data_IF_527454162019
#
_entry.id   IF_527454162019
#
_cell.length_a   1.000
_cell.length_b   1.000
_cell.length_c   1.000
_cell.angle_alpha   90.00
_cell.angle_beta   90.00
_cell.angle_gamma   90.00
#
_symmetry.space_group_name_H-M   'P 1'
#
loop_
_entity.id
_entity.type
_entity.pdbx_description
1 polymer ?
#
# COMPACT_ATOMS: atom_id res chain seq x y z
N UNK A 1 -22.62 7.31 -65.37
CA UNK A 1 -23.30 7.70 -64.09
C UNK A 1 -23.90 6.43 -64.02
N UNK A 2 -23.44 6.04 -62.76
CA UNK A 2 -24.07 4.33 -62.28
C UNK A 2 -24.89 4.61 -60.92
N UNK A 3 -25.93 3.99 -61.32
CA UNK A 3 -27.08 3.98 -60.59
C UNK A 3 -27.97 2.66 -60.20
N UNK A 4 -27.07 1.59 -59.29
CA UNK A 4 -27.83 0.44 -58.65
C UNK A 4 -28.11 0.43 -57.53
N UNK A 5 -29.68 0.33 -56.84
CA UNK A 5 -30.27 0.39 -55.69
C UNK A 5 -29.99 -1.22 -55.37
N UNK A 6 -29.18 -1.60 -54.23
CA UNK A 6 -29.55 -3.08 -53.38
C UNK A 6 -30.97 -2.78 -52.16
N UNK A 7 -31.59 -3.75 -52.58
CA UNK A 7 -32.47 -3.83 -51.01
C UNK A 7 -31.94 -5.26 -50.07
N UNK A 8 -32.42 -4.84 -48.62
CA UNK A 8 -32.95 -5.33 -48.24
C UNK A 8 -32.93 -6.62 -47.61
N UNK A 9 -32.59 -7.69 -46.51
CA UNK A 9 -33.28 -8.53 -45.86
C UNK A 9 -32.16 -8.75 -45.19
N UNK A 10 -32.62 -8.85 -43.69
CA UNK A 10 -31.95 -10.33 -42.74
C UNK A 10 -32.72 -10.90 -42.37
N UNK A 11 -32.74 -12.61 -42.41
CA UNK A 11 -32.85 -12.43 -40.99
C UNK A 11 -32.26 -13.61 -39.90
N UNK A 12 -32.30 -13.68 -38.65
CA UNK A 12 -31.84 -14.59 -37.22
C UNK A 12 -32.10 -15.83 -37.89
N UNK A 13 -31.48 -16.39 -37.33
CA UNK A 13 -31.62 -17.86 -36.58
C UNK A 13 -30.88 -18.00 -35.39
N UNK A 14 -32.22 -17.58 -34.35
CA UNK A 14 -31.55 -18.47 -32.91
C UNK A 14 -31.17 -19.61 -32.62
N UNK A 15 -30.28 -19.88 -31.83
CA UNK A 15 -29.89 -21.34 -31.31
C UNK A 15 -29.90 -21.29 -30.01
N UNK A 16 -30.50 -21.72 -28.88
CA UNK A 16 -30.20 -21.90 -27.70
C UNK A 16 -29.04 -22.91 -26.85
N UNK A 17 -27.87 -22.35 -26.77
CA UNK A 17 -27.09 -23.13 -26.09
C UNK A 17 -27.55 -23.25 -24.56
N UNK A 18 -27.47 -24.41 -23.88
CA UNK A 18 -27.74 -24.98 -22.39
C UNK A 18 -26.94 -24.11 -21.22
N UNK A 19 -27.89 -23.38 -19.81
CA UNK A 19 -26.94 -22.92 -19.26
C UNK A 19 -26.42 -24.09 -18.06
N UNK A 20 -25.71 -24.68 -17.60
CA UNK A 20 -25.06 -25.80 -16.30
C UNK A 20 -25.39 -24.82 -15.09
N UNK A 21 -25.59 -25.25 -14.26
CA UNK A 21 -26.24 -25.09 -13.29
C UNK A 21 -25.22 -24.30 -11.92
N UNK A 22 -25.45 -23.22 -11.68
CA UNK A 22 -25.17 -22.18 -10.64
C UNK A 22 -24.91 -22.96 -9.48
N UNK A 23 -23.59 -23.42 -9.23
CA UNK A 23 -23.10 -23.93 -7.76
C UNK A 23 -22.88 -22.96 -6.61
N UNK A 24 -23.91 -22.71 -5.84
CA UNK A 24 -23.66 -21.46 -4.45
C UNK A 24 -22.16 -21.66 -4.02
N UNK A 25 -22.10 -20.26 -3.65
CA UNK A 25 -21.54 -20.02 -2.29
C UNK A 25 -20.14 -20.62 -1.67
N UNK A 26 -19.06 -20.61 -2.16
CA UNK A 26 -17.67 -20.06 -0.84
C UNK A 26 -16.96 -18.64 -0.66
N UNK A 27 -17.70 -18.69 -0.17
CA UNK A 27 -17.19 -17.25 0.54
C UNK A 27 -15.99 -17.21 0.74
N UNK A 28 -15.02 -16.36 0.19
CA UNK A 28 -13.65 -16.44 0.56
C UNK A 28 -13.87 -15.45 1.82
N UNK A 29 -12.80 -15.44 2.86
CA UNK A 29 -13.12 -14.77 4.60
C UNK A 29 -11.78 -13.20 3.57
N UNK A 30 -12.84 -12.16 4.36
CA UNK A 30 -11.99 -10.87 4.19
C UNK A 30 -10.48 -10.82 4.07
N UNK A 31 -10.22 -10.58 2.67
CA UNK A 31 -8.80 -9.93 2.33
C UNK A 31 -9.33 -8.49 2.72
N UNK A 32 -8.87 -8.18 4.32
CA UNK A 32 -8.37 -7.28 4.46
C UNK A 32 -7.00 -6.96 3.83
N UNK A 33 -6.69 -6.53 2.51
CA UNK A 33 -5.73 -6.16 1.35
C UNK A 33 -5.76 -4.87 1.88
N UNK A 34 -4.71 -4.07 2.94
CA UNK A 34 -4.27 -3.47 3.47
C UNK A 34 -3.46 -2.76 2.05
N UNK A 35 -3.82 -1.73 1.08
CA UNK A 35 -2.88 -1.52 -0.03
C UNK A 35 -1.93 -0.89 0.63
N UNK A 36 -0.85 -2.44 0.34
CA UNK A 36 0.50 -1.26 0.78
C UNK A 36 1.32 -0.45 -0.48
N UNK A 37 1.63 1.19 0.19
CA UNK A 37 2.33 2.04 -0.33
C UNK A 37 2.75 1.51 -1.16
N UNK A 38 3.22 2.37 -2.38
CA UNK A 38 4.67 1.74 -3.53
C UNK A 38 6.04 2.11 -3.02
N UNK A 39 6.22 2.49 -1.96
CA UNK A 39 7.72 1.92 -1.52
C UNK A 39 8.07 1.58 -0.18
N UNK A 40 6.91 0.61 -0.13
CA UNK A 40 7.19 -0.97 0.89
C UNK A 40 7.95 -2.08 0.72
N UNK A 41 9.04 -2.15 1.16
CA UNK A 41 9.80 -3.38 1.55
C UNK A 41 9.32 -4.60 1.98
N UNK A 42 9.20 -5.65 1.34
CA UNK A 42 8.65 -6.62 2.03
C UNK A 42 9.84 -7.82 2.09
N UNK A 43 9.90 -7.90 3.14
CA UNK A 43 11.41 -8.54 3.33
C UNK A 43 10.84 -9.77 4.43
N UNK A 44 11.22 -11.07 3.94
CA UNK A 44 10.91 -12.33 4.78
C UNK A 44 11.90 -12.97 5.74
N UNK A 45 11.58 -13.35 6.38
CA UNK A 45 12.27 -14.17 7.47
C UNK A 45 11.53 -15.06 8.23
N UNK A 46 12.72 -16.30 8.54
CA UNK A 46 11.99 -17.57 9.05
C UNK A 46 12.36 -17.67 9.91
N UNK A 47 11.94 -17.59 11.25
CA UNK A 47 12.31 -17.86 12.91
C UNK A 47 11.38 -18.79 13.56
N UNK A 48 12.39 -19.22 14.59
CA UNK A 48 11.25 -20.78 15.31
C UNK A 48 10.25 -20.21 16.01
N UNK A 49 9.68 -21.14 16.05
CA UNK A 49 8.08 -20.82 17.16
C UNK A 49 7.90 -20.45 18.55
N UNK A 50 8.76 -20.96 18.94
CA UNK A 50 9.18 -20.65 20.67
C UNK A 50 10.01 -19.84 20.81
N UNK A 51 11.08 -19.28 20.54
CA UNK A 51 11.83 -17.98 20.74
C UNK A 51 12.46 -17.01 20.00
N UNK A 52 11.40 -17.62 18.48
CA UNK A 52 11.79 -15.82 17.64
C UNK A 52 12.66 -16.14 16.33
N UNK A 53 14.06 -17.01 17.34
CA UNK A 53 15.33 -17.07 16.42
C UNK A 53 15.36 -16.95 15.16
N UNK A 54 15.92 -16.38 14.20
CA UNK A 54 16.18 -15.92 12.90
C UNK A 54 17.29 -17.39 12.60
N UNK A 55 15.99 -18.00 11.51
CA UNK A 55 16.89 -19.04 11.21
C UNK A 55 17.08 -19.00 9.42
N UNK A 56 16.16 -18.44 9.07
CA UNK A 56 16.63 -17.60 7.65
C UNK A 56 15.86 -16.30 7.25
N UNK A 57 16.66 -15.50 6.35
CA UNK A 57 16.47 -14.36 6.33
C UNK A 57 16.83 -13.86 4.84
N UNK A 58 15.86 -13.14 4.05
CA UNK A 58 16.06 -12.91 2.68
C UNK A 58 16.96 -11.70 2.83
N UNK A 59 18.15 -11.15 1.60
CA UNK A 59 19.01 -9.89 1.90
C UNK A 59 18.48 -8.88 2.11
N UNK A 60 17.29 -8.27 1.47
CA UNK A 60 16.30 -7.27 1.97
C UNK A 60 16.19 -6.89 3.52
N UNK A 61 16.04 -8.30 3.95
CA UNK A 61 15.47 -8.15 5.63
C UNK A 61 16.30 -7.58 6.52
N UNK A 62 17.80 -7.64 5.93
CA UNK A 62 18.86 -6.20 6.87
C UNK A 62 18.99 -5.52 6.61
N UNK A 63 18.25 -4.63 5.24
CA UNK A 63 18.30 -3.38 5.24
C UNK A 63 18.24 -2.40 5.71
N UNK A 64 16.35 -2.70 5.87
CA UNK A 64 16.15 -1.76 7.46
C UNK A 64 16.62 -2.00 8.15
N UNK A 65 17.32 -2.80 8.90
CA UNK A 65 18.22 -2.78 10.31
C UNK A 65 19.71 -2.06 10.05
N UNK A 66 20.40 -2.14 8.52
CA UNK A 66 21.36 -1.63 8.51
C UNK A 66 22.83 -2.75 8.87
N UNK A 67 22.37 -3.76 8.90
CA UNK A 67 23.05 -5.35 9.35
C UNK A 67 23.34 -6.15 8.47
N UNK A 68 24.03 -6.64 8.13
CA UNK A 68 24.82 -7.70 7.59
C UNK A 68 24.00 -9.21 7.45
N UNK A 69 23.50 -9.95 6.85
CA UNK A 69 22.16 -10.81 7.01
C UNK A 69 22.97 -11.89 7.99
N UNK A 70 24.62 -12.32 7.88
CA UNK A 70 25.19 -12.89 8.97
C UNK A 70 24.84 -12.56 10.89
N UNK A 71 24.57 -10.97 10.77
CA UNK A 71 24.72 -10.60 12.09
C UNK A 71 23.05 -10.27 12.70
N UNK A 72 22.32 -11.01 11.59
CA UNK A 72 20.47 -11.14 11.94
C UNK A 72 20.02 -13.24 12.20
N UNK A 73 21.04 -13.83 11.83
CA UNK A 73 21.16 -15.20 11.78
C UNK A 73 21.44 -15.43 13.03
N UNK A 74 20.33 -16.17 13.63
CA UNK A 74 20.61 -16.70 15.23
C UNK A 74 20.55 -15.76 16.30
N UNK A 75 20.14 -14.38 15.95
CA UNK A 75 19.61 -13.60 16.65
C UNK A 75 18.05 -13.64 17.22
N UNK A 76 17.46 -13.02 18.16
CA UNK A 76 16.08 -13.24 18.51
C UNK A 76 15.58 -12.20 17.77
N UNK A 77 14.30 -12.57 16.63
CA UNK A 77 13.33 -10.80 16.05
C UNK A 77 13.05 -9.82 16.88
N UNK A 78 12.49 -10.41 18.34
CA UNK A 78 12.65 -9.13 19.24
C UNK A 78 13.33 -8.02 19.82
N UNK A 79 14.84 -8.86 19.86
CA UNK A 79 15.95 -8.08 19.62
C UNK A 79 16.29 -6.41 18.65
N UNK A 80 15.76 -6.71 17.51
CA UNK A 80 15.68 -5.78 16.32
C UNK A 80 14.51 -4.92 16.18
N UNK A 81 13.58 -5.54 17.72
CA UNK A 81 11.98 -4.72 17.59
C UNK A 81 11.94 -3.72 18.85
N UNK A 82 11.43 -2.60 18.70
CA UNK A 82 11.10 -2.16 20.09
C UNK A 82 10.04 -1.54 19.68
N UNK A 83 8.78 -2.85 20.46
CA UNK A 83 7.52 -2.26 20.70
C UNK A 83 7.21 -1.70 21.87
N UNK A 84 6.44 0.17 21.94
CA UNK A 84 5.80 -0.12 23.74
C UNK A 84 5.09 -1.26 23.86
N UNK A 85 4.01 -2.19 23.17
CA UNK A 85 3.37 -3.27 23.10
C UNK A 85 4.20 -4.76 23.12
N UNK A 86 5.34 -5.01 23.63
CA UNK A 86 6.25 -6.05 23.27
C UNK A 86 5.24 -7.12 23.60
N UNK A 87 4.15 -7.38 24.58
CA UNK A 87 3.89 -8.38 25.41
C UNK A 87 3.01 -8.19 24.75
N UNK A 88 2.07 -8.04 24.21
CA UNK A 88 1.32 -7.65 23.42
C UNK A 88 1.21 -9.04 22.25
N UNK A 89 2.79 -8.44 21.42
CA UNK A 89 3.29 -9.18 20.39
C UNK A 89 3.81 -10.95 20.82
N UNK A 90 4.36 -10.85 21.96
CA UNK A 90 4.30 -12.21 22.82
C UNK A 90 3.13 -13.03 23.18
N UNK A 91 1.95 -12.21 23.63
CA UNK A 91 0.78 -13.37 23.51
C UNK A 91 0.25 -13.84 22.25
N UNK A 92 0.39 -12.78 20.84
CA UNK A 92 0.02 -13.02 19.75
C UNK A 92 0.80 -14.20 19.39
N UNK A 93 2.40 -14.06 19.38
CA UNK A 93 3.19 -15.52 18.73
C UNK A 93 2.44 -16.33 19.79
N UNK A 94 2.71 -16.34 21.03
CA UNK A 94 1.77 -17.47 21.75
C UNK A 94 0.54 -18.67 21.12
N UNK A 95 -0.03 -17.74 20.78
CA UNK A 95 -1.63 -18.07 19.69
C UNK A 95 -1.41 -18.47 19.04
N UNK A 96 0.02 -17.60 17.98
CA UNK A 96 0.35 -18.44 17.03
C UNK A 96 1.08 -19.79 16.69
N UNK A 97 1.86 -19.74 18.17
CA UNK A 97 2.50 -21.19 18.39
C UNK A 97 2.08 -22.14 18.48
N UNK A 98 0.61 -21.79 19.13
CA UNK A 98 -0.10 -22.65 19.58
C UNK A 98 -1.42 -23.76 18.70
N UNK A 99 -1.47 -22.71 17.51
CA UNK A 99 -2.32 -22.83 16.59
C UNK A 99 -3.51 -22.05 16.24
N UNK A 100 -3.96 -21.07 17.62
CA UNK A 100 -5.36 -20.60 17.94
C UNK A 100 -5.66 -19.60 16.81
N UNK A 101 -4.25 -19.23 16.62
CA UNK A 101 -3.87 -18.03 15.66
C UNK A 101 -3.44 -18.40 13.74
N UNK A 102 -3.84 -18.63 13.08
CA UNK A 102 -2.91 -18.72 12.03
C UNK A 102 -2.05 -17.42 11.15
N UNK A 103 -2.02 -16.21 11.26
CA UNK A 103 -1.52 -15.07 11.10
C UNK A 103 -1.96 -13.87 12.10
N UNK A 104 -0.90 -13.18 11.97
CA UNK A 104 -1.46 -11.44 12.77
C UNK A 104 -0.62 -10.69 12.45
N UNK A 105 -1.13 -9.28 12.45
CA UNK A 105 0.10 -8.26 11.81
C UNK A 105 -0.69 -7.20 13.06
N UNK A 106 0.89 -6.34 13.33
CA UNK A 106 0.91 -5.41 14.33
C UNK A 106 2.08 -4.47 13.59
N UNK A 107 2.12 -3.09 14.77
CA UNK A 107 2.87 -1.92 14.06
C UNK A 107 3.86 -2.44 15.15
N UNK A 108 5.33 -2.10 14.88
CA UNK A 108 6.48 -2.17 15.55
C UNK A 108 7.39 -1.00 15.01
N UNK A 109 8.16 -0.60 15.83
CA UNK A 109 9.75 0.37 15.75
C UNK A 109 10.73 -0.51 15.33
N UNK A 110 11.60 -0.58 14.56
CA UNK A 110 12.50 -1.77 13.99
C UNK A 110 13.89 -0.34 14.25
N UNK A 111 14.73 -0.83 15.38
CA UNK A 111 16.25 -0.25 15.22
C UNK A 111 17.09 -0.43 14.72
N UNK A 112 17.39 0.45 13.89
CA UNK A 112 18.49 0.33 12.93
C UNK A 112 19.98 0.20 13.60
N UNK A 113 20.95 -0.04 13.06
CA UNK A 113 22.89 -0.05 13.90
C UNK A 113 22.76 1.43 13.67
N UNK A 114 22.57 2.46 12.64
CA UNK A 114 23.05 3.44 12.71
C UNK A 114 22.21 4.17 14.30
N UNK A 115 21.47 3.87 15.46
CA UNK A 115 21.19 4.07 16.13
C UNK A 115 19.74 4.58 15.79
N UNK A 116 19.47 4.78 14.45
CA UNK A 116 17.56 5.37 14.35
C UNK A 116 16.86 4.03 14.39
N UNK A 117 15.65 4.91 14.68
CA UNK A 117 14.06 4.00 14.86
C UNK A 117 13.44 4.36 13.16
N UNK A 118 12.85 3.54 13.39
CA UNK A 118 11.81 3.33 11.65
C UNK A 118 10.42 2.90 11.96
N UNK A 119 9.45 2.98 12.03
CA UNK A 119 8.19 1.85 11.84
C UNK A 119 7.98 1.40 11.00
N UNK A 120 7.44 0.10 10.72
CA UNK A 120 7.16 -0.83 10.24
C UNK A 120 6.23 -1.56 10.73
N UNK A 121 5.19 -2.41 9.68
CA UNK A 121 4.23 -3.20 10.29
C UNK A 121 5.01 -4.76 10.46
N UNK A 122 4.54 -5.49 11.07
CA UNK A 122 5.29 -7.08 11.12
C UNK A 122 3.31 -7.70 10.81
N UNK A 123 4.09 -8.88 10.38
CA UNK A 123 2.98 -10.14 9.80
C UNK A 123 3.81 -10.90 9.90
N UNK A 124 3.19 -11.96 10.94
CA UNK A 124 3.18 -13.06 11.73
C UNK A 124 2.76 -14.20 11.31
N UNK A 125 3.19 -15.58 10.15
CA UNK A 125 2.37 -16.53 9.63
C UNK A 125 3.07 -17.47 9.98
N UNK A 126 2.19 -18.56 11.00
CA UNK A 126 2.24 -19.71 11.31
C UNK A 126 2.61 -20.77 9.95
N UNK A 127 4.07 -21.16 9.93
CA UNK A 127 4.23 -22.27 9.22
C UNK A 127 3.92 -23.61 9.61
N UNK A 128 3.43 -24.42 9.45
CA UNK A 128 3.52 -25.51 9.68
C UNK A 128 3.65 -26.70 8.72
N UNK A 129 4.30 -28.22 9.68
CA UNK A 129 4.84 -29.14 8.94
C UNK A 129 3.95 -29.82 7.99
N UNK A 130 4.56 -31.00 7.61
CA UNK A 130 3.14 -32.25 6.68
C UNK A 130 2.34 -32.99 8.20
N UNK A 131 3.20 -32.70 9.70
CA UNK A 131 2.31 -33.56 10.76
C UNK A 131 0.73 -32.15 11.35
N UNK A 132 1.01 -30.98 11.25
CA UNK A 132 0.19 -30.21 10.69
C UNK A 132 0.44 -29.44 12.31
N UNK A 133 2.13 -29.10 12.80
CA UNK A 133 2.28 -28.58 14.64
C UNK A 133 2.93 -27.89 13.51
N UNK A 134 3.19 -26.76 14.29
CA UNK A 134 4.00 -25.05 14.22
C UNK A 134 5.36 -25.25 14.10
N UNK A 135 6.03 -25.67 13.12
CA UNK A 135 7.61 -25.62 13.90
C UNK A 135 8.07 -24.40 13.09
N UNK A 136 7.73 -23.43 12.27
CA UNK A 136 8.24 -22.23 12.32
C UNK A 136 7.20 -21.21 12.26
N UNK A 137 7.66 -19.59 12.09
CA UNK A 137 7.04 -18.60 11.72
C UNK A 137 7.71 -17.96 10.97
N UNK A 138 7.00 -17.71 9.34
CA UNK A 138 7.11 -16.66 8.60
C UNK A 138 6.80 -15.02 9.04
N UNK A 139 7.99 -14.36 9.05
CA UNK A 139 7.60 -12.89 9.61
C UNK A 139 7.70 -12.36 8.21
N UNK A 140 6.91 -11.52 7.75
CA UNK A 140 7.13 -10.23 6.78
C UNK A 140 7.28 -9.39 7.74
N UNK A 141 7.95 -8.34 7.05
CA UNK A 141 8.25 -7.19 7.59
C UNK A 141 8.06 -6.16 6.54
N UNK A 142 6.97 -5.01 6.81
CA UNK A 142 7.07 -4.22 5.73
C UNK A 142 7.12 -2.84 6.23
N UNK A 143 7.85 -2.12 5.98
CA UNK A 143 8.94 -0.92 6.85
C UNK A 143 9.32 0.03 5.44
N UNK A 144 9.17 1.08 5.36
CA UNK A 144 9.34 2.24 4.60
C UNK A 144 11.21 1.58 4.03
N UNK A 145 11.22 1.44 2.47
CA UNK A 145 12.21 1.05 1.75
C UNK A 145 13.49 1.53 1.79
N UNK A 146 14.21 1.67 2.70
CA UNK A 146 15.21 2.13 3.30
C UNK A 146 16.60 2.11 2.03
N UNK A 147 16.34 3.12 0.85
CA UNK A 147 17.28 2.92 -0.25
C UNK A 147 18.80 2.88 0.61
N UNK A 148 19.68 2.11 0.43
CA UNK A 148 21.36 2.10 0.79
C UNK A 148 21.56 3.42 -0.08
N UNK A 149 21.83 4.31 0.29
CA UNK A 149 22.94 5.45 0.08
C UNK A 149 22.14 6.37 -0.81
N UNK A 150 21.07 6.99 -0.75
CA UNK A 150 20.38 8.04 -1.14
C UNK A 150 19.78 9.15 -0.21
N UNK A 151 20.50 9.96 0.06
CA UNK A 151 20.38 11.51 0.86
C UNK A 151 18.94 12.15 0.31
N UNK A 152 17.70 11.58 0.90
CA UNK A 152 16.55 12.82 0.92
C UNK A 152 15.36 11.66 1.92
N UNK A 153 15.23 12.98 3.20
CA UNK A 153 14.20 12.62 3.96
C UNK A 153 12.63 12.73 2.75
N UNK A 154 12.22 11.39 2.79
CA UNK A 154 10.77 11.89 1.84
C UNK A 154 9.64 11.43 3.23
N UNK A 155 10.45 10.92 4.25
CA UNK A 155 9.25 11.51 5.68
C UNK A 155 9.42 12.85 6.00
N UNK A 156 8.34 13.67 5.39
CA UNK A 156 7.83 15.22 5.89
C UNK A 156 8.30 16.28 5.31
N UNK A 157 9.88 16.21 5.04
CA UNK A 157 10.53 17.50 4.67
C UNK A 157 10.70 18.46 3.09
N UNK A 158 9.99 17.08 2.44
CA UNK A 158 10.17 17.67 0.68
C UNK A 158 8.88 18.05 0.18
N UNK A 159 7.86 17.38 0.69
CA UNK A 159 6.92 17.17 -0.99
C UNK A 159 6.15 18.61 -0.72
N UNK A 160 5.45 19.06 -1.90
CA UNK A 160 5.41 20.64 -2.45
C UNK A 160 3.76 20.87 -1.20
N UNK A 161 3.86 22.10 -0.96
CA UNK A 161 3.14 23.09 0.02
C UNK A 161 1.98 23.34 -0.96
N UNK A 162 1.08 23.12 -1.06
CA UNK A 162 0.12 23.28 -2.12
C UNK A 162 -1.14 24.35 -1.17
N UNK A 163 -1.65 25.53 -2.06
CA UNK A 163 -2.45 26.71 -1.96
C UNK A 163 -3.61 26.01 -1.46
N UNK A 164 -4.56 26.11 -0.76
CA UNK A 164 -5.79 26.14 -0.41
C UNK A 164 -6.84 26.00 -1.63
N UNK A 165 -6.51 26.87 -2.30
CA UNK A 165 -7.62 26.49 -3.50
C UNK A 165 -7.12 24.90 -4.62
N UNK A 166 -5.64 24.93 -4.54
CA UNK A 166 -4.79 23.95 -5.04
C UNK A 166 -5.31 22.57 -4.73
N UNK A 167 -5.23 23.01 -3.32
CA UNK A 167 -5.74 21.25 -2.64
C UNK A 167 -6.86 21.13 -2.65
N UNK A 168 -7.74 21.89 -2.61
CA UNK A 168 -9.44 21.64 -2.92
C UNK A 168 -9.65 21.19 -4.57
N UNK A 169 -8.70 21.53 -5.49
CA UNK A 169 -8.70 21.11 -7.10
C UNK A 169 -8.30 19.87 -6.84
N UNK A 170 -7.19 19.33 -6.61
CA UNK A 170 -6.32 18.05 -6.51
C UNK A 170 -7.74 17.14 -5.65
N UNK A 171 -7.99 17.40 -4.21
CA UNK A 171 -8.77 16.46 -4.09
C UNK A 171 -10.00 16.45 -4.88
N UNK A 172 -10.85 17.20 -5.73
CA UNK A 172 -11.83 16.98 -6.71
C UNK A 172 -11.56 16.13 -7.96
N UNK A 173 -10.00 16.25 -8.25
CA UNK A 173 -9.37 15.76 -9.22
C UNK A 173 -9.41 14.22 -9.17
N UNK A 174 -9.00 13.93 -7.37
CA UNK A 174 -8.83 12.58 -6.99
C UNK A 174 -10.16 11.72 -6.67
N UNK A 175 -10.98 12.91 -6.63
CA UNK A 175 -12.25 12.13 -6.56
C UNK A 175 -12.76 11.90 -7.82
N UNK A 176 -12.24 12.41 -8.66
CA UNK A 176 -12.90 11.91 -10.51
C UNK A 176 -13.81 13.08 -10.80
N UNK A 177 -13.91 14.32 -10.59
CA UNK A 177 -14.51 15.61 -10.41
C UNK A 177 -13.68 16.02 -12.48
N UNK A 178 -15.03 16.31 -12.68
CA UNK A 178 -14.64 16.73 -14.24
C UNK A 178 -14.33 18.06 -13.86
N UNK A 179 -13.52 18.71 -15.13
CA UNK A 179 -13.32 20.45 -15.23
C UNK A 179 -14.08 21.15 -14.80
N UNK A 180 -15.07 20.76 -15.33
CA UNK A 180 -16.75 21.80 -15.79
C UNK A 180 -17.65 21.35 -14.16
N UNK A 181 -17.21 20.46 -13.47
CA UNK A 181 -17.71 20.27 -11.75
C UNK A 181 -16.80 20.90 -11.21
N UNK A 182 -15.59 20.70 -11.24
CA UNK A 182 -14.80 21.61 -10.58
C UNK A 182 -14.90 23.38 -10.34
N UNK A 183 -15.12 23.67 -11.88
CA UNK A 183 -15.09 25.23 -12.22
C UNK A 183 -16.68 25.46 -11.25
N UNK A 184 -17.62 24.40 -11.65
CA UNK A 184 -18.85 25.22 -11.13
C UNK A 184 -18.92 24.88 -9.40
N UNK A 185 -18.33 23.86 -8.51
CA UNK A 185 -18.08 23.44 -7.55
C UNK A 185 -17.04 25.04 -6.70
N UNK A 186 -16.14 24.90 -7.44
CA UNK A 186 -14.98 26.19 -6.85
C UNK A 186 -15.35 27.42 -7.31
N UNK A 187 -16.24 28.18 -8.12
CA UNK A 187 -16.70 29.09 -8.99
C UNK A 187 -15.74 29.83 -9.63
N UNK A 188 -14.98 28.77 -10.34
CA UNK A 188 -14.00 29.63 -11.27
C UNK A 188 -14.28 29.02 -12.61
N UNK A 189 -13.24 29.78 -13.50
CA UNK A 189 -13.14 29.42 -15.09
C UNK A 189 -13.31 27.95 -15.48
N UNK A 190 -13.25 27.07 -16.34
CA UNK A 190 -13.16 26.09 -16.71
C UNK A 190 -11.27 26.29 -17.06
N UNK A 191 -11.45 26.94 -17.86
CA UNK A 191 -9.73 27.57 -18.04
C UNK A 191 -8.85 28.18 -16.65
N UNK A 192 -9.71 28.95 -16.22
CA UNK A 192 -8.87 28.73 -14.56
C UNK A 192 -8.20 27.63 -13.97
N UNK A 193 -9.25 26.85 -14.04
CA UNK A 193 -9.26 24.86 -13.34
C UNK A 193 -7.97 24.00 -13.89
N UNK A 194 -8.35 24.14 -15.23
CA UNK A 194 -7.33 23.36 -16.20
C UNK A 194 -5.52 24.19 -16.20
N UNK A 195 -5.58 25.59 -15.86
CA UNK A 195 -4.27 26.27 -15.27
C UNK A 195 -3.78 25.67 -14.25
N UNK A 196 -4.40 26.21 -13.03
CA UNK A 196 -4.01 25.48 -12.17
C UNK A 196 -3.61 23.83 -11.94
N UNK A 197 -4.56 22.88 -12.83
CA UNK A 197 -4.26 21.50 -12.76
C UNK A 197 -2.77 21.40 -13.59
N UNK A 198 -2.57 22.56 -14.61
CA UNK A 198 -1.76 22.22 -15.53
C UNK A 198 -0.03 22.61 -14.28
N UNK A 199 -0.44 23.54 -13.73
CA UNK A 199 0.90 24.18 -12.61
C UNK A 199 0.68 22.95 -11.78
N UNK A 200 -0.07 22.12 -11.74
CA UNK A 200 0.27 20.98 -10.16
C UNK A 200 0.58 19.88 -11.28
N UNK A 201 0.44 19.95 -12.40
CA UNK A 201 1.57 19.15 -13.25
C UNK A 201 2.57 19.04 -13.19
N UNK A 202 2.89 20.18 -13.50
CA UNK A 202 4.65 20.56 -13.22
C UNK A 202 5.41 20.52 -12.21
N UNK A 203 4.63 20.95 -11.09
CA UNK A 203 5.24 21.43 -9.57
C UNK A 203 5.30 19.85 -9.33
N UNK A 204 4.55 18.69 -9.56
CA UNK A 204 4.67 17.60 -8.95
C UNK A 204 5.43 16.57 -9.72
N UNK A 205 5.92 17.14 -11.38
CA UNK A 205 6.49 16.25 -12.35
C UNK A 205 6.12 15.21 -12.70
N UNK A 206 5.10 15.14 -13.13
CA UNK A 206 3.67 14.25 -13.57
C UNK A 206 3.06 14.82 -15.29
N UNK A 207 3.03 13.58 -16.21
CA UNK A 207 2.61 14.08 -17.18
C UNK A 207 1.14 14.16 -17.71
N UNK A 208 0.47 13.33 -16.36
CA UNK A 208 -1.09 13.63 -16.68
C UNK A 208 -1.46 13.65 -15.54
N UNK A 209 -3.26 13.75 -15.49
CA UNK A 209 -3.87 14.18 -14.45
C UNK A 209 -4.13 12.84 -13.41
N UNK A 210 -3.77 11.45 -13.72
CA UNK A 210 -4.16 10.29 -12.81
C UNK A 210 -2.19 10.13 -12.45
N UNK A 211 -1.65 10.36 -13.39
CA UNK A 211 -0.25 10.72 -12.76
C UNK A 211 -0.33 11.39 -11.41
N UNK A 212 -0.43 12.64 -11.77
CA UNK A 212 -0.58 13.45 -10.16
C UNK A 212 -1.48 13.27 -9.24
N UNK A 213 -2.72 12.78 -9.34
CA UNK A 213 -3.00 11.67 -8.30
C UNK A 213 -2.22 10.60 -7.76
N UNK A 214 -1.91 9.65 -8.34
CA UNK A 214 -1.04 8.94 -7.82
C UNK A 214 0.23 8.93 -7.06
N UNK A 215 1.23 10.68 -7.60
CA UNK A 215 1.93 10.88 -7.32
C UNK A 215 1.68 11.59 -5.32
N UNK A 216 0.85 12.52 -5.70
CA UNK A 216 0.01 12.75 -4.93
C UNK A 216 0.38 11.78 -3.80
N UNK A 217 -0.42 11.02 -3.77
CA UNK A 217 -1.24 9.35 -2.88
C UNK A 217 1.47 8.84 -2.48
N UNK A 218 1.93 8.80 -3.15
CA UNK A 218 3.29 8.64 -3.24
C UNK A 218 3.75 9.59 -2.38
N UNK A 219 3.45 11.06 -2.50
CA UNK A 219 4.00 11.78 -1.54
C UNK A 219 3.42 11.70 -0.39
N UNK A 220 2.62 11.08 -0.01
CA UNK A 220 1.63 11.59 1.92
C UNK A 220 1.04 12.82 1.27
N UNK A 221 0.36 13.63 0.45
CA UNK A 221 -0.15 14.83 0.22
C UNK A 221 -1.79 14.29 1.21
N UNK A 222 -2.19 13.39 0.69
CA UNK A 222 -3.76 12.47 1.26
C UNK A 222 -3.58 12.20 2.52
N UNK A 223 -4.59 12.46 3.17
CA UNK A 223 -4.33 11.90 4.26
C UNK A 223 -4.94 9.73 4.36
N UNK A 224 -4.02 9.39 4.79
CA UNK A 224 -4.19 7.63 4.76
C UNK A 224 -5.47 6.76 5.66
N UNK A 225 -6.20 6.31 4.71
CA UNK A 225 -7.48 5.49 5.23
C UNK A 225 -8.91 6.52 4.76
N UNK A 226 -8.82 7.40 4.22
CA UNK A 226 -10.06 8.47 3.69
C UNK A 226 -10.40 8.24 2.58
N UNK A 227 -11.56 8.22 2.78
CA UNK A 227 -12.55 8.37 0.84
C UNK A 227 -13.86 8.96 1.56
N UNK A 228 -14.12 9.99 0.52
CA UNK A 228 -13.11 10.67 -0.85
C UNK A 228 -11.67 11.05 -0.36
N UNK A 229 -10.43 11.00 -0.88
CA UNK A 229 -9.19 11.81 -0.69
C UNK A 229 -9.15 13.30 -0.21
N UNK A 230 -8.67 13.32 0.95
CA UNK A 230 -8.03 14.36 1.30
C UNK A 230 -7.09 15.09 1.74
N UNK A 231 -6.68 16.47 1.39
CA UNK A 231 -5.23 16.63 1.79
C UNK A 231 -4.70 17.35 2.98
N UNK A 232 -3.94 16.75 3.72
CA UNK A 232 -3.49 16.92 4.91
C UNK A 232 -2.95 17.91 5.48
N UNK A 233 -3.65 18.73 6.56
CA UNK A 233 -3.87 20.02 6.94
C UNK A 233 -2.16 20.85 6.59
N UNK A 234 -1.36 20.04 7.33
CA UNK A 234 -0.09 20.21 7.27
C UNK A 234 0.36 19.90 5.74
N UNK A 235 0.05 20.52 4.37
CA UNK A 235 0.66 19.89 3.08
C UNK A 235 -0.02 21.21 2.68
N UNK A 236 -1.25 21.93 3.41
CA UNK A 236 -1.60 23.50 2.88
C UNK A 236 -0.78 24.83 3.58
N UNK A 237 -0.77 25.03 2.39
CA UNK A 237 -0.38 26.79 2.89
C UNK A 237 -0.73 27.57 4.06
N UNK A 238 -0.30 27.78 5.11
CA UNK A 238 -1.55 28.54 5.93
C UNK A 238 -1.73 30.22 5.24
#
# INVERSE_FOLDING_TARGET
>A
MATTKSPHASPRKDHPIPHPASTAGREPPPRNASCLPASLAICTVRAHSNDLIVTAAEPGFSRPFGLAVKDIYGRSLLSLLQSAELDRIKERLSSLSSGRTSRFTEEVTGKANDGGFFRAHITCVAATDVSGEVHSVVVLLCGPARAAGQDTALTDGGAPLLSALDARVLEGVAYGESTLQLASRLYLSRQGIEYRIGQMLRKFDTPNRPALVSRAHALGIFAAGQWPPRVRPGRIKP
#
